data_IF_173826100195
#
_entry.id   IF_173826100195
#
_cell.length_a   1.000
_cell.length_b   1.000
_cell.length_c   1.000
_cell.angle_alpha   90.00
_cell.angle_beta   90.00
_cell.angle_gamma   90.00
#
_symmetry.space_group_name_H-M   'P 1'
#
loop_
_entity.id
_entity.type
_entity.pdbx_description
1 polymer ?
#
# COMPACT_ATOMS: atom_id res chain seq x y z
N UNK A 1 17.51 1.95 18.07
CA UNK A 1 18.17 1.09 17.05
C UNK A 1 19.04 -0.04 18.41
N UNK A 2 18.53 -1.25 18.38
CA UNK A 2 19.62 -1.64 19.31
C UNK A 2 20.66 -2.26 18.50
N UNK A 3 21.61 -2.66 19.81
CA UNK A 3 23.03 -2.98 19.38
C UNK A 3 22.61 -4.06 18.45
N UNK A 4 21.86 -4.98 18.51
CA UNK A 4 21.66 -6.47 17.97
C UNK A 4 21.43 -6.05 16.04
N UNK A 5 20.33 -5.24 16.21
CA UNK A 5 20.13 -4.80 14.71
C UNK A 5 21.39 -3.88 14.05
N UNK A 6 22.11 -3.09 14.31
CA UNK A 6 23.16 -2.17 14.61
C UNK A 6 23.88 -3.48 13.72
N UNK A 7 24.40 -4.77 14.70
CA UNK A 7 25.77 -5.66 14.25
C UNK A 7 25.26 -6.31 12.85
N UNK A 8 23.98 -6.32 12.79
CA UNK A 8 23.49 -7.50 11.87
C UNK A 8 23.49 -6.38 10.48
N UNK A 9 23.02 -4.86 10.51
CA UNK A 9 23.29 -4.21 9.18
C UNK A 9 24.50 -4.11 8.67
N UNK A 10 25.60 -3.70 9.71
CA UNK A 10 27.07 -3.26 9.73
C UNK A 10 27.64 -5.04 9.13
N UNK A 11 27.16 -5.94 9.50
CA UNK A 11 27.57 -7.15 8.91
C UNK A 11 27.13 -7.52 7.27
N UNK A 12 25.83 -7.23 7.61
CA UNK A 12 25.88 -7.08 5.67
C UNK A 12 26.12 -6.36 4.76
N UNK A 13 26.22 -4.85 5.64
CA UNK A 13 26.96 -4.24 4.49
C UNK A 13 28.19 -4.54 4.07
N UNK A 14 29.29 -4.99 4.94
CA UNK A 14 30.40 -5.49 4.63
C UNK A 14 30.75 -6.97 3.80
N UNK A 15 29.78 -7.69 3.75
CA UNK A 15 29.25 -9.18 2.95
C UNK A 15 29.66 -8.57 1.85
N UNK A 16 30.23 -9.81 0.72
CA UNK A 16 30.18 -9.60 -0.64
C UNK A 16 28.48 -9.99 -1.41
N UNK A 17 28.22 -9.06 -1.81
CA UNK A 17 26.65 -9.34 -2.43
C UNK A 17 26.43 -9.51 -3.94
N UNK A 18 25.88 -10.42 -4.45
CA UNK A 18 25.67 -10.57 -5.89
C UNK A 18 24.33 -10.61 -5.72
N UNK A 19 23.27 -10.17 -6.88
CA UNK A 19 22.40 -10.01 -7.20
C UNK A 19 22.06 -10.51 -8.80
N UNK A 20 20.90 -11.54 -8.58
CA UNK A 20 20.74 -11.98 -9.68
C UNK A 20 19.07 -12.21 -10.16
N UNK A 21 18.63 -11.15 -11.37
CA UNK A 21 17.51 -11.54 -11.54
C UNK A 21 16.90 -12.80 -11.90
N UNK A 22 16.02 -13.16 -11.57
CA UNK A 22 15.27 -15.10 -11.64
C UNK A 22 14.16 -14.21 -12.46
N UNK A 23 13.23 -13.25 -12.47
CA UNK A 23 12.00 -12.75 -12.94
C UNK A 23 11.62 -11.42 -13.24
N UNK A 24 11.39 -10.80 -14.52
CA UNK A 24 10.82 -9.84 -14.69
C UNK A 24 9.39 -10.16 -14.83
N UNK A 25 8.50 -9.33 -14.54
CA UNK A 25 7.60 -9.22 -14.78
C UNK A 25 6.38 -7.93 -15.07
N UNK A 26 5.35 -7.73 -15.53
CA UNK A 26 5.04 -6.28 -15.74
C UNK A 26 4.73 -5.39 -14.38
N UNK A 27 4.94 -5.74 -13.19
CA UNK A 27 4.82 -4.71 -11.79
C UNK A 27 6.29 -5.28 -10.87
N UNK A 28 6.17 -6.52 -10.65
CA UNK A 28 7.60 -6.72 -9.95
C UNK A 28 8.62 -7.16 -10.85
N UNK A 29 9.62 -7.38 -9.98
CA UNK A 29 10.80 -8.05 -10.52
C UNK A 29 11.28 -9.24 -9.33
N UNK A 30 11.67 -10.44 -9.31
CA UNK A 30 12.10 -11.12 -8.20
C UNK A 30 13.65 -11.74 -8.39
N UNK A 31 14.67 -11.37 -7.65
CA UNK A 31 16.17 -11.28 -7.43
C UNK A 31 16.33 -12.43 -6.64
N UNK A 32 17.54 -13.14 -6.73
CA UNK A 32 18.22 -13.39 -5.63
C UNK A 32 19.32 -13.19 -5.13
N UNK A 33 19.04 -12.69 -3.92
CA UNK A 33 20.69 -12.34 -3.30
C UNK A 33 21.26 -13.52 -2.76
N UNK A 34 22.65 -12.83 -2.99
CA UNK A 34 23.62 -14.47 -2.34
C UNK A 34 24.71 -13.45 -1.19
N UNK A 35 24.81 -13.45 -0.22
CA UNK A 35 25.31 -12.52 0.80
C UNK A 35 26.70 -13.85 0.86
N UNK A 36 28.01 -13.24 1.23
CA UNK A 36 29.53 -14.08 1.61
C UNK A 36 29.62 -13.01 2.42
N UNK A 37 29.89 -13.65 3.62
CA UNK A 37 30.27 -13.52 4.68
C UNK A 37 31.43 -14.03 4.97
N UNK A 38 32.45 -13.35 5.77
CA UNK A 38 33.66 -13.90 6.15
C UNK A 38 33.96 -15.43 6.89
N UNK A 39 34.41 -16.31 6.57
CA UNK A 39 34.65 -17.38 7.13
C UNK A 39 33.60 -18.46 6.40
N UNK A 40 33.63 -18.04 4.99
CA UNK A 40 32.94 -18.47 3.85
C UNK A 40 31.48 -18.98 4.37
N UNK A 41 30.73 -18.62 4.91
CA UNK A 41 29.24 -18.54 5.21
C UNK A 41 28.85 -17.63 4.18
N UNK A 42 27.53 -18.42 4.02
CA UNK A 42 26.66 -17.60 2.62
C UNK A 42 25.26 -17.72 2.99
N UNK A 43 24.66 -17.12 3.34
CA UNK A 43 23.61 -16.70 2.86
C UNK A 43 22.52 -16.49 1.54
N UNK A 44 21.17 -16.95 1.28
CA UNK A 44 20.38 -16.50 0.24
C UNK A 44 19.41 -16.07 0.50
N UNK A 45 18.88 -15.22 -0.51
CA UNK A 45 17.47 -14.40 -0.06
C UNK A 45 16.80 -14.37 -1.13
N UNK A 46 15.67 -14.62 -1.16
CA UNK A 46 14.71 -13.77 -2.60
C UNK A 46 14.33 -12.58 -1.82
N UNK A 47 14.39 -11.51 -2.85
CA UNK A 47 13.71 -10.52 -3.04
C UNK A 47 13.05 -10.36 -4.36
N UNK A 48 12.08 -9.02 -3.31
CA UNK A 48 10.83 -8.93 -4.83
C UNK A 48 10.60 -7.26 -4.80
N UNK A 49 11.16 -6.85 -5.81
CA UNK A 49 11.39 -4.99 -6.19
C UNK A 49 9.85 -4.83 -6.65
N UNK A 50 9.22 -3.86 -6.39
CA UNK A 50 7.82 -3.26 -6.25
C UNK A 50 7.92 -2.07 -6.69
N UNK A 51 7.74 -1.07 -7.63
CA UNK A 51 7.65 0.29 -8.16
C UNK A 51 6.69 1.58 -6.76
N UNK A 52 6.46 0.08 -5.96
CA UNK A 52 5.55 1.26 -4.73
C UNK A 52 4.00 1.30 -5.27
N UNK A 53 3.43 1.92 -4.07
CA UNK A 53 1.66 1.96 -4.46
C UNK A 53 1.03 3.31 -3.50
N UNK A 54 0.18 3.46 -3.91
CA UNK A 54 -0.66 4.43 -3.18
C UNK A 54 -1.74 4.07 -2.59
N UNK A 55 -2.58 4.00 -1.54
CA UNK A 55 -4.04 3.81 -0.94
C UNK A 55 -4.53 4.87 -0.65
N UNK A 56 -6.02 5.16 -0.60
CA UNK A 56 -6.56 6.79 -0.42
C UNK A 56 -7.05 5.96 0.63
N UNK A 57 -8.26 7.04 1.45
CA UNK A 57 -9.11 7.07 2.76
C UNK A 57 -9.78 8.22 2.27
N UNK A 58 -11.04 7.93 1.21
CA UNK A 58 -11.83 9.32 0.53
C UNK A 58 -12.83 9.32 1.55
N UNK A 59 -13.54 10.28 1.98
CA UNK A 59 -14.32 10.56 2.94
C UNK A 59 -15.24 11.45 2.09
N UNK A 60 -16.25 11.18 2.50
CA UNK A 60 -17.67 11.66 1.63
C UNK A 60 -18.60 12.84 2.11
N UNK A 61 -19.23 13.65 2.05
CA UNK A 61 -19.82 15.53 2.82
C UNK A 61 -19.99 14.53 3.71
N UNK A 62 -20.72 13.08 4.32
CA UNK A 62 -21.37 13.00 5.37
C UNK A 62 -20.36 12.13 6.47
N UNK A 63 -19.07 12.21 6.01
CA UNK A 63 -17.88 11.47 6.60
C UNK A 63 -17.85 10.16 7.11
N UNK A 64 -18.49 9.36 5.89
CA UNK A 64 -18.37 8.80 5.66
C UNK A 64 -17.21 7.57 4.71
N UNK A 65 -16.56 7.07 5.15
CA UNK A 65 -15.38 6.42 4.34
C UNK A 65 -15.89 5.50 2.59
N UNK A 66 -15.22 5.89 1.54
CA UNK A 66 -15.25 5.21 0.57
C UNK A 66 -14.85 4.05 0.13
N UNK A 67 -15.34 2.73 0.08
CA UNK A 67 -14.59 1.20 0.27
C UNK A 67 -15.19 0.67 -1.24
N UNK A 68 -14.31 0.11 -1.91
CA UNK A 68 -14.43 -0.65 -2.92
C UNK A 68 -14.29 -2.43 -2.65
N UNK A 69 -15.28 -2.70 -3.28
CA UNK A 69 -15.30 -4.26 -3.84
C UNK A 69 -14.51 -4.60 -4.69
N UNK A 70 -13.08 -5.46 -5.22
CA UNK A 70 -12.44 -6.13 -5.71
C UNK A 70 -11.97 -7.36 -6.22
N UNK A 71 -12.45 -8.20 -7.11
CA UNK A 71 -11.80 -9.81 -6.86
C UNK A 71 -10.19 -9.40 -7.38
N UNK A 72 -9.84 -10.00 -6.10
CA UNK A 72 -7.91 -10.50 -5.95
C UNK A 72 -7.46 -11.94 -6.81
N UNK A 73 -7.68 -11.94 -8.21
CA UNK A 73 -6.77 -13.12 -8.36
C UNK A 73 -6.08 -14.31 -7.55
N UNK A 74 -4.69 -13.69 -7.27
CA UNK A 74 -3.82 -14.07 -5.57
C UNK A 74 -4.48 -14.45 -4.74
N UNK A 75 -5.52 -13.96 -4.53
CA UNK A 75 -5.79 -15.03 -2.69
C UNK A 75 -7.52 -15.76 -3.51
N UNK A 76 -7.80 -15.60 -4.76
CA UNK A 76 -9.13 -15.83 -5.15
C UNK A 76 -10.33 -15.70 -4.41
N UNK A 77 -10.13 -14.64 -4.00
CA UNK A 77 -11.21 -13.71 -3.29
C UNK A 77 -11.77 -12.41 -3.68
N UNK A 78 -13.08 -12.02 -3.47
CA UNK A 78 -13.37 -10.26 -3.48
C UNK A 78 -13.28 -9.97 -2.15
N UNK A 79 -12.11 -8.79 -2.21
CA UNK A 79 -12.18 -8.25 -0.82
C UNK A 79 -12.87 -7.10 -0.53
N UNK A 80 -12.84 -6.69 0.39
CA UNK A 80 -13.28 -4.86 0.58
C UNK A 80 -12.33 -4.58 1.34
N UNK A 81 -12.18 -3.14 0.26
CA UNK A 81 -10.76 -2.28 0.11
C UNK A 81 -10.51 -1.03 0.36
N UNK A 82 -9.98 0.09 0.65
CA UNK A 82 -10.14 0.99 0.04
C UNK A 82 -9.09 1.04 -0.87
N UNK A 83 -9.47 2.13 -2.28
CA UNK A 83 -8.83 2.78 -3.51
C UNK A 83 -7.71 2.35 -2.83
N UNK A 84 -6.79 1.70 -4.38
CA UNK A 84 -5.42 1.90 -4.35
C UNK A 84 -5.28 1.47 -5.27
N UNK A 85 -3.71 2.19 -6.13
CA UNK A 85 -2.85 1.91 -7.20
C UNK A 85 -1.51 2.01 -6.80
N UNK A 86 -0.85 0.81 -8.41
CA UNK A 86 0.58 0.97 -8.11
C UNK A 86 1.13 1.98 -8.87
N UNK A 87 2.16 2.97 -8.59
CA UNK A 87 3.11 4.04 -8.95
C UNK A 87 3.35 3.47 -10.05
N UNK A 88 2.85 4.42 -11.47
CA UNK A 88 3.88 4.22 -12.31
C UNK A 88 4.94 5.00 -12.70
N UNK A 89 5.74 4.33 -13.55
CA UNK A 89 7.46 5.23 -13.32
C UNK A 89 7.84 6.44 -14.01
N UNK A 90 8.05 7.05 -12.68
CA UNK A 90 8.15 8.52 -12.90
C UNK A 90 6.76 8.87 -11.99
N UNK A 91 6.00 8.38 -11.81
CA UNK A 91 4.75 9.00 -10.91
C UNK A 91 5.05 9.60 -9.98
N UNK A 92 4.64 10.62 -9.58
CA UNK A 92 4.74 10.72 -7.81
C UNK A 92 3.40 10.53 -6.80
N UNK A 93 3.49 10.03 -5.79
CA UNK A 93 2.64 9.37 -5.35
C UNK A 93 1.33 10.57 -5.12
N UNK A 94 0.92 11.49 -4.96
CA UNK A 94 0.07 12.23 -5.04
C UNK A 94 -0.71 12.25 -6.28
N UNK A 95 0.17 12.67 -7.23
CA UNK A 95 -0.98 12.55 -8.89
C UNK A 95 -1.26 11.11 -9.18
N UNK A 96 -0.42 9.54 -8.69
CA UNK A 96 -0.96 8.61 -8.56
C UNK A 96 -2.68 8.28 -7.56
N UNK A 97 -2.65 8.70 -6.48
CA UNK A 97 -3.25 8.71 -5.96
C UNK A 97 -4.62 9.76 -6.33
N UNK A 98 -4.71 10.49 -6.94
CA UNK A 98 -5.38 11.57 -7.87
C UNK A 98 -6.09 10.89 -8.64
N UNK A 99 -5.40 10.05 -9.59
CA UNK A 99 -5.58 9.31 -10.95
C UNK A 99 -6.48 7.56 -10.41
N UNK A 100 -5.91 7.36 -9.32
CA UNK A 100 -6.85 5.81 -8.78
C UNK A 100 -7.78 6.42 -8.33
N UNK A 101 -8.30 7.83 -7.59
CA UNK A 101 -9.46 8.18 -6.90
C UNK A 101 -10.44 8.16 -8.35
N UNK A 102 -9.72 8.83 -9.56
CA UNK A 102 -10.75 8.79 -10.73
C UNK A 102 -11.24 7.50 -11.83
N UNK A 103 -10.16 6.84 -11.48
CA UNK A 103 -10.48 5.22 -12.54
C UNK A 103 -11.00 4.08 -11.20
N UNK A 104 -11.06 4.29 -10.18
CA UNK A 104 -11.59 3.38 -8.95
C UNK A 104 -13.08 3.48 -8.19
N UNK A 105 -13.27 5.50 -8.50
CA UNK A 105 -14.05 5.36 -7.59
C UNK A 105 -15.13 6.67 -8.51
N UNK A 106 -14.58 7.25 -9.23
CA UNK A 106 -15.33 8.38 -10.74
C UNK A 106 -15.08 10.09 -9.51
N UNK A 107 -14.13 9.80 -8.26
CA UNK A 107 -13.85 11.20 -8.27
C UNK A 107 -12.38 11.83 -7.99
N UNK A 108 -12.23 12.95 -7.72
CA UNK A 108 -11.08 14.02 -7.38
C UNK A 108 -11.16 14.38 -5.94
N UNK A 109 -10.11 14.75 -5.04
CA UNK A 109 -10.24 15.48 -3.87
C UNK A 109 -9.83 16.89 -4.06
N UNK A 110 -10.25 17.51 -3.39
CA UNK A 110 -10.04 19.53 -3.35
C UNK A 110 -8.88 19.29 -1.97
N UNK A 111 -8.83 18.28 -1.54
CA UNK A 111 -8.00 18.16 -0.19
C UNK A 111 -7.35 16.91 -0.02
N UNK A 112 -6.02 16.56 -0.20
CA UNK A 112 -5.36 15.47 -0.03
C UNK A 112 -4.12 15.84 0.72
N UNK A 113 -4.42 14.70 1.91
CA UNK A 113 -3.45 15.05 3.15
C UNK A 113 -3.20 13.38 3.35
N UNK A 114 -1.11 13.41 3.31
CA UNK A 114 -0.78 12.40 3.56
C UNK A 114 -0.88 12.30 4.80
N UNK A 115 -1.03 10.23 5.24
CA UNK A 115 -1.19 10.16 6.62
C UNK A 115 0.50 9.44 6.82
N UNK A 116 1.03 9.54 5.79
CA UNK A 116 2.24 8.49 5.95
C UNK A 116 2.42 7.10 5.10
N UNK A 117 2.80 5.89 5.46
CA UNK A 117 2.99 4.75 4.47
C UNK A 117 3.52 3.90 5.67
N UNK A 118 3.66 2.47 4.65
CA UNK A 118 4.38 1.28 5.39
C UNK A 118 4.62 0.40 4.28
N UNK A 119 5.58 -0.35 4.94
CA UNK A 119 5.87 -1.65 4.07
C UNK A 119 4.89 -2.67 4.14
N UNK A 120 4.36 -3.14 2.86
CA UNK A 120 3.48 -4.48 3.10
C UNK A 120 4.12 -5.25 3.30
N UNK A 121 5.32 -6.31 3.12
CA UNK A 121 5.77 -7.34 3.57
C UNK A 121 7.23 -6.85 3.33
N UNK A 122 8.10 -6.34 3.93
CA UNK A 122 9.61 -6.21 4.03
C UNK A 122 10.57 -7.21 4.60
N UNK A 123 10.04 -8.03 4.68
CA UNK A 123 11.12 -9.94 4.78
C UNK A 123 11.69 -9.79 3.74
N UNK A 124 11.09 -9.52 2.48
CA UNK A 124 11.38 -10.12 1.17
C UNK A 124 10.96 -9.28 -0.15
N UNK A 125 9.95 -8.08 0.17
CA UNK A 125 8.95 -7.51 -0.79
C UNK A 125 9.92 -5.73 -0.55
N UNK A 126 10.01 -4.72 -1.23
CA UNK A 126 10.09 -3.60 -1.08
C UNK A 126 9.01 -2.70 -1.14
N UNK A 127 7.74 -3.28 -1.10
CA UNK A 127 6.96 -2.56 -1.42
C UNK A 127 6.15 -1.61 -0.51
N UNK A 128 6.41 -0.38 -0.83
CA UNK A 128 5.73 0.74 -0.03
C UNK A 128 4.56 1.31 -0.31
N UNK A 129 3.47 1.60 0.40
CA UNK A 129 2.57 2.02 0.07
C UNK A 129 2.56 3.58 1.15
N UNK A 130 2.08 4.59 0.26
CA UNK A 130 1.95 5.83 0.43
C UNK A 130 0.28 5.78 0.52
N UNK A 131 0.23 6.49 1.93
CA UNK A 131 -1.29 6.79 2.70
C UNK A 131 -1.73 8.03 2.32
N UNK A 132 -2.86 8.22 1.95
CA UNK A 132 -3.78 9.48 1.92
C UNK A 132 -5.17 9.34 1.86
N UNK A 133 -6.09 10.68 2.79
CA UNK A 133 -6.50 11.06 2.97
C UNK A 133 -7.28 11.53 2.08
N UNK A 134 -8.17 11.82 1.43
CA UNK A 134 -8.94 12.37 0.51
C UNK A 134 -10.00 12.77 1.49
N UNK A 135 -10.44 14.02 1.23
CA UNK A 135 -11.88 14.99 1.32
C UNK A 135 -11.96 16.33 0.36
N UNK A 136 -13.56 16.53 0.94
CA UNK A 136 -13.92 17.57 -0.42
C UNK A 136 -14.01 16.80 -1.64
N UNK A 137 -14.81 15.74 -1.99
CA UNK A 137 -14.65 14.47 -3.59
C UNK A 137 -15.64 15.62 -4.31
N UNK A 138 -15.17 15.40 -5.06
CA UNK A 138 -15.98 15.96 -6.37
C UNK A 138 -16.23 15.37 -7.47
N UNK A 139 -17.65 14.88 -8.26
CA UNK A 139 -16.89 13.77 -9.58
C UNK A 139 -16.13 14.31 -10.27
N UNK A 140 -15.13 13.54 -10.47
CA UNK A 140 -14.44 13.31 -11.73
C UNK A 140 -13.75 12.06 -12.33
N UNK A 141 -14.65 11.64 -13.57
CA UNK A 141 -14.25 9.89 -13.75
C UNK A 141 -13.26 10.10 -15.01
N UNK A 142 -11.98 8.89 -14.58
CA UNK A 142 -11.33 8.33 -15.92
C UNK A 142 -11.34 7.33 -15.66
N UNK A 143 -11.50 7.16 -17.16
CA UNK A 143 -12.41 5.26 -17.47
C UNK A 143 -10.24 4.37 -17.37
N UNK A 144 -10.69 3.12 -16.74
CA UNK A 144 -9.59 1.85 -16.66
C UNK A 144 -10.41 0.76 -16.82
N UNK A 145 -9.10 -0.09 -17.31
CA UNK A 145 -10.44 -1.29 -17.81
C UNK A 145 -10.64 -2.00 -16.83
N UNK A 146 -10.13 -1.64 -15.12
CA UNK A 146 -10.91 -2.52 -14.16
C UNK A 146 -12.22 -1.72 -13.07
N UNK A 147 -12.49 -0.18 -14.01
CA UNK A 147 -13.44 0.63 -13.06
C UNK A 147 -14.58 -0.23 -13.52
N UNK A 148 -15.09 -1.46 -14.17
CA UNK A 148 -16.43 -1.43 -15.18
C UNK A 148 -16.65 -2.93 -13.67
N UNK A 149 -15.66 -3.16 -12.87
CA UNK A 149 -15.69 -4.71 -11.90
C UNK A 149 -15.36 -4.02 -10.04
N UNK A 150 -15.29 -3.13 -10.42
CA UNK A 150 -15.60 -2.16 -9.10
C UNK A 150 -16.96 -2.21 -8.53
N UNK A 151 -17.30 -2.53 -7.41
CA UNK A 151 -18.36 -2.05 -6.06
C UNK A 151 -18.10 -0.90 -5.42
N UNK A 152 -18.40 0.20 -5.15
CA UNK A 152 -18.36 1.16 -4.36
C UNK A 152 -19.69 1.14 -3.51
N UNK A 153 -18.75 0.84 -2.10
CA UNK A 153 -19.48 1.89 -1.02
C UNK A 153 -19.29 2.26 0.09
N UNK A 154 -20.03 2.78 0.90
CA UNK A 154 -19.91 3.99 1.75
C UNK A 154 -20.32 3.17 3.14
N UNK A 155 -19.06 3.87 3.71
CA UNK A 155 -19.50 3.24 5.86
C UNK A 155 -19.28 3.85 6.59
N UNK A 156 -19.53 4.49 7.76
CA UNK A 156 -19.42 4.97 9.01
C UNK A 156 -17.74 4.48 9.68
N UNK A 157 -17.03 5.56 10.13
CA UNK A 157 -15.82 4.85 10.74
C UNK A 157 -16.05 4.08 11.94
N UNK A 158 -17.39 4.08 12.00
CA UNK A 158 -18.10 3.30 13.36
C UNK A 158 -18.13 2.11 12.97
N UNK A 159 -19.02 1.90 11.75
CA UNK A 159 -19.39 0.58 11.24
C UNK A 159 -18.08 0.16 10.39
N UNK A 160 -17.32 0.51 9.84
CA UNK A 160 -15.83 0.00 9.15
C UNK A 160 -14.92 -0.81 10.22
N UNK A 161 -15.06 -0.07 11.41
CA UNK A 161 -14.48 -0.42 12.88
C UNK A 161 -14.73 -1.54 13.29
N UNK A 162 -16.38 -2.16 13.34
CA UNK A 162 -17.16 -2.80 13.90
C UNK A 162 -16.66 -4.14 12.54
N UNK A 163 -16.80 -4.04 10.97
CA UNK A 163 -16.39 -4.94 10.45
C UNK A 163 -14.89 -5.37 10.56
N UNK A 164 -14.72 -4.49 10.80
CA UNK A 164 -12.67 -4.70 10.82
C UNK A 164 -12.31 -5.66 12.18
N UNK A 165 -13.40 -5.90 13.67
CA UNK A 165 -13.48 -6.88 14.47
C UNK A 165 -14.29 -7.98 14.46
N UNK A 166 -15.07 -8.25 13.32
CA UNK A 166 -16.07 -8.84 12.76
C UNK A 166 -15.19 -9.59 11.73
N UNK A 167 -14.15 -9.35 11.20
CA UNK A 167 -12.64 -9.86 10.51
C UNK A 167 -13.05 -9.86 8.38
N UNK A 168 -14.24 -8.90 9.08
CA UNK A 168 -14.38 -8.91 7.12
C UNK A 168 -13.32 -8.05 6.01
N UNK A 169 -12.60 -7.35 6.68
CA UNK A 169 -11.66 -6.92 6.26
C UNK A 169 -9.85 -7.90 6.54
N UNK A 170 -9.49 -8.43 5.04
CA UNK A 170 -8.56 -9.70 4.97
C UNK A 170 -7.66 -8.93 4.05
N UNK A 171 -7.70 -7.31 4.08
CA UNK A 171 -6.52 -6.61 3.46
C UNK A 171 -5.94 -6.00 4.42
N UNK A 172 -4.48 -5.72 4.09
CA UNK A 172 -3.80 -5.08 5.26
C UNK A 172 -3.76 -3.88 5.04
N UNK A 173 -3.75 -3.24 4.17
CA UNK A 173 -3.36 -2.00 3.52
C UNK A 173 -5.08 -0.75 4.16
N UNK A 174 -5.65 -1.56 3.96
CA UNK A 174 -7.68 -1.33 4.62
C UNK A 174 -7.37 -1.40 6.14
N UNK A 175 -7.11 -2.33 6.80
CA UNK A 175 -6.30 -2.15 8.05
C UNK A 175 -5.81 -1.73 8.82
N UNK A 176 -4.56 -1.07 7.91
CA UNK A 176 -3.29 -0.18 8.15
C UNK A 176 -3.75 1.28 8.08
N UNK A 177 -4.49 1.93 6.94
CA UNK A 177 -5.35 2.58 6.22
C UNK A 177 -6.17 3.48 7.66
N UNK A 178 -7.19 2.64 8.09
CA UNK A 178 -8.15 2.91 9.20
C UNK A 178 -7.80 2.60 10.56
N UNK A 179 -6.64 2.14 10.97
CA UNK A 179 -5.79 3.06 12.08
C UNK A 179 -4.71 4.05 12.07
N UNK A 180 -4.48 3.86 10.98
CA UNK A 180 -3.82 5.45 11.01
C UNK A 180 -4.80 6.73 10.59
N UNK A 181 -5.70 6.44 10.45
CA UNK A 181 -6.87 7.39 10.12
C UNK A 181 -7.39 7.89 11.80
N UNK A 182 -7.93 6.69 11.96
CA UNK A 182 -8.64 6.82 13.33
C UNK A 182 -7.34 7.68 14.47
N UNK A 183 -5.85 7.36 14.33
CA UNK A 183 -5.05 8.12 15.53
C UNK A 183 -4.93 9.50 15.07
N UNK A 184 -4.87 9.66 13.11
CA UNK A 184 -5.35 11.26 12.88
C UNK A 184 -6.13 12.14 13.30
N UNK A 185 -7.48 11.10 13.63
CA UNK A 185 -8.41 12.19 14.05
C UNK A 185 -8.07 12.48 15.65
N UNK A 186 -7.86 11.65 16.01
CA UNK A 186 -7.58 11.78 17.86
C UNK A 186 -6.82 13.18 17.78
N UNK A 187 -5.64 13.00 16.91
CA UNK A 187 -4.42 14.01 16.76
C UNK A 187 -3.99 14.32 15.53
N UNK A 188 -4.32 15.26 14.46
CA UNK A 188 -3.53 14.97 13.42
C UNK A 188 -1.91 14.80 13.38
N UNK A 189 -1.58 14.25 12.17
CA UNK A 189 0.09 14.73 12.36
C UNK A 189 0.45 15.65 11.52
N UNK A 190 1.31 16.37 12.69
CA UNK A 190 2.14 17.78 11.68
C UNK A 190 3.46 16.80 11.06
N UNK A 191 3.48 16.74 9.95
CA UNK A 191 5.03 16.97 9.20
C UNK A 191 5.46 17.97 8.66
#
# INVERSE_FOLDING_TARGET
MTEKSQKQRDEEESARKALSLIYQGKIISVYKETLHYEEEKVAIRDLVKHPGAVAIIPVDENGHILFIKQWRCAVQKILIEIPAGTLEVGEIPLECADRELQEEIGFRANTMIPLGGFYTAPGFCDEYIHLFLAKDLFPSVLWADDSDYIDLFALSLEEALTLAQEGAFLDSKTLSALSLYQLWLKKPFTR
#
